data_IF_006113346966
#
_entry.id   IF_006113346966
#
_cell.length_a   1.000
_cell.length_b   1.000
_cell.length_c   1.000
_cell.angle_alpha   90.00
_cell.angle_beta   90.00
_cell.angle_gamma   90.00
#
_symmetry.space_group_name_H-M   'P 1'
#
loop_
_entity.id
_entity.type
_entity.pdbx_description
1 polymer ?
#
# COMPACT_ATOMS: atom_id res chain seq x y z
N UNK A 1 33.78 -2.25 29.52
CA UNK A 1 32.56 -3.00 29.13
C UNK A 1 32.34 -2.49 27.69
N UNK A 2 32.29 -3.13 26.67
CA UNK A 2 32.31 -3.47 24.87
C UNK A 2 30.92 -3.44 24.73
N UNK A 3 30.32 -2.38 24.12
CA UNK A 3 28.96 -2.27 23.39
C UNK A 3 29.09 -3.03 21.89
N UNK A 4 28.86 -4.47 21.47
CA UNK A 4 29.17 -4.88 20.09
C UNK A 4 28.48 -4.11 19.39
N UNK A 5 28.78 -4.07 18.55
CA UNK A 5 28.44 -3.32 16.79
C UNK A 5 27.71 -4.13 16.48
N UNK A 6 26.37 -4.71 16.18
CA UNK A 6 25.78 -5.44 15.39
C UNK A 6 25.85 -5.39 14.02
N UNK A 7 26.86 -6.25 13.62
CA UNK A 7 27.32 -6.47 12.57
C UNK A 7 25.83 -6.72 10.95
N UNK A 8 25.57 -5.29 10.73
CA UNK A 8 24.46 -5.63 9.67
C UNK A 8 25.36 -6.71 8.30
N UNK A 9 24.90 -7.82 8.40
CA UNK A 9 25.29 -8.78 7.20
C UNK A 9 25.30 -8.24 5.88
N UNK A 10 26.56 -7.86 5.68
CA UNK A 10 26.76 -7.36 3.65
C UNK A 10 27.08 -8.56 3.07
N UNK A 11 25.62 -8.82 2.35
CA UNK A 11 26.08 -9.80 1.83
C UNK A 11 26.80 -9.34 0.19
N UNK A 12 27.91 -9.98 -0.01
CA UNK A 12 28.79 -9.40 -1.15
C UNK A 12 28.04 -9.25 -2.61
N UNK A 13 26.45 -9.70 -2.99
CA UNK A 13 26.07 -9.95 -4.44
C UNK A 13 25.16 -9.15 -4.44
N UNK A 14 24.37 -8.26 -3.89
CA UNK A 14 23.46 -7.37 -3.76
C UNK A 14 23.59 -5.87 -4.72
N UNK A 15 23.45 -5.61 -5.47
CA UNK A 15 23.25 -4.14 -6.68
C UNK A 15 23.22 -3.39 -5.57
N UNK A 16 24.77 -2.46 -5.16
CA UNK A 16 24.53 -1.35 -4.26
C UNK A 16 23.31 -0.82 -3.74
N UNK A 17 23.01 -1.09 -2.48
CA UNK A 17 22.05 -0.47 -1.39
C UNK A 17 21.06 -1.54 -0.39
N UNK A 18 21.30 -1.79 0.62
CA UNK A 18 21.13 -1.66 1.55
C UNK A 18 19.49 -2.33 1.50
N UNK A 19 18.43 -2.57 1.79
CA UNK A 19 17.00 -2.82 2.47
C UNK A 19 16.76 -1.37 2.77
N UNK A 20 17.31 -0.51 3.30
CA UNK A 20 17.32 0.62 3.95
C UNK A 20 17.38 1.69 2.72
N UNK A 21 18.25 1.63 2.03
CA UNK A 21 18.57 2.14 0.73
C UNK A 21 17.36 2.38 -0.45
N UNK A 22 17.34 1.31 -0.55
CA UNK A 22 15.97 0.99 -1.62
C UNK A 22 14.93 1.62 -0.94
N UNK A 23 14.60 1.34 0.35
CA UNK A 23 13.35 2.20 0.79
C UNK A 23 13.21 3.97 0.67
N UNK A 24 14.68 4.50 0.74
CA UNK A 24 14.98 6.13 1.03
C UNK A 24 14.89 6.15 -0.03
N UNK A 25 15.04 5.95 -1.50
CA UNK A 25 15.48 5.95 -2.64
C UNK A 25 13.57 5.96 -3.43
N UNK A 26 13.21 4.39 -3.11
CA UNK A 26 11.54 4.58 -3.05
C UNK A 26 10.79 5.80 -2.91
N UNK A 27 11.07 5.69 -1.89
CA UNK A 27 10.15 7.34 -0.98
C UNK A 27 10.29 8.11 -1.49
N UNK A 28 11.72 8.50 -1.93
CA UNK A 28 11.88 9.78 -2.73
C UNK A 28 11.55 9.95 -4.13
N UNK A 29 11.32 9.25 -4.66
CA UNK A 29 11.07 8.99 -6.18
C UNK A 29 9.45 8.73 -6.14
N UNK A 30 9.03 8.36 -5.32
CA UNK A 30 7.04 8.55 -5.01
C UNK A 30 6.85 10.23 -4.48
N UNK A 31 7.89 10.89 -3.71
CA UNK A 31 7.65 12.69 -3.82
C UNK A 31 8.06 13.39 -5.16
N UNK A 32 9.24 12.58 -5.87
CA UNK A 32 9.53 13.36 -7.24
C UNK A 32 8.29 12.85 -8.24
N UNK A 33 7.73 12.25 -8.07
CA UNK A 33 6.73 11.81 -9.02
C UNK A 33 6.84 11.18 -10.70
N UNK A 34 7.77 10.04 -9.61
CA UNK A 34 8.43 8.58 -10.59
C UNK A 34 7.59 7.55 -9.58
N UNK A 35 6.11 7.09 -9.43
CA UNK A 35 5.66 6.22 -8.82
C UNK A 35 5.93 4.43 -9.35
N UNK A 36 6.40 4.29 -10.38
CA UNK A 36 6.81 3.15 -11.21
C UNK A 36 8.02 2.89 -10.80
N UNK A 37 9.12 4.23 -10.95
CA UNK A 37 10.76 3.94 -10.42
C UNK A 37 10.21 3.54 -8.99
N UNK A 38 9.59 4.03 -7.94
CA UNK A 38 9.48 3.92 -6.75
C UNK A 38 8.84 2.31 -6.38
N UNK A 39 8.07 2.00 -6.93
CA UNK A 39 7.67 0.33 -6.84
C UNK A 39 8.90 -0.55 -7.35
N UNK A 40 9.60 -0.48 -7.94
CA UNK A 40 10.42 -1.52 -8.45
C UNK A 40 11.57 -1.50 -7.37
N UNK A 41 11.81 -0.46 -6.52
CA UNK A 41 13.02 -0.52 -5.52
C UNK A 41 12.40 -0.98 -4.47
N UNK A 42 11.28 -0.15 -3.85
CA UNK A 42 10.56 -0.81 -2.70
C UNK A 42 10.03 -2.09 -3.36
N UNK A 43 9.80 -2.87 -4.10
CA UNK A 43 9.95 -4.39 -4.13
C UNK A 43 10.62 -5.49 -3.68
N UNK A 44 12.38 -4.58 -4.54
CA UNK A 44 13.43 -4.95 -3.46
C UNK A 44 13.45 -5.43 -2.21
N UNK A 45 12.83 -3.93 -1.35
CA UNK A 45 12.71 -3.75 -0.18
C UNK A 45 11.93 -4.28 0.47
N UNK A 46 10.86 -4.97 -0.23
CA UNK A 46 9.52 -5.76 0.56
C UNK A 46 10.24 -7.04 0.40
N UNK A 47 10.59 -7.26 -0.87
CA UNK A 47 11.36 -9.05 -0.55
C UNK A 47 12.57 -9.57 0.52
N UNK A 48 12.95 -8.36 0.97
CA UNK A 48 14.37 -8.46 1.97
C UNK A 48 13.51 -8.36 3.12
N UNK A 49 12.26 -7.30 3.64
CA UNK A 49 11.84 -6.69 5.17
C UNK A 49 10.51 -7.46 4.38
N UNK A 50 9.46 -8.88 4.40
CA UNK A 50 8.16 -8.73 3.80
C UNK A 50 6.99 -8.09 5.08
N UNK A 51 7.57 -7.91 6.39
CA UNK A 51 6.61 -7.58 7.57
C UNK A 51 7.12 -6.28 7.97
N UNK A 52 7.69 -5.24 7.02
CA UNK A 52 7.69 -4.04 7.09
C UNK A 52 6.52 -3.48 6.69
N UNK A 53 5.56 -3.10 7.40
CA UNK A 53 4.86 -2.21 7.33
C UNK A 53 4.78 -0.92 6.56
N UNK A 54 5.73 0.12 7.19
CA UNK A 54 6.21 0.94 5.95
C UNK A 54 6.94 0.80 4.68
N UNK A 55 7.63 -0.23 4.34
CA UNK A 55 7.97 -0.63 3.15
C UNK A 55 6.91 -0.90 2.14
N UNK A 56 6.02 -1.99 2.92
CA UNK A 56 5.09 -2.59 2.17
C UNK A 56 3.62 -1.07 2.20
N UNK A 57 3.90 0.22 2.80
CA UNK A 57 2.73 0.95 2.82
C UNK A 57 3.49 1.81 2.12
N UNK A 58 4.80 2.19 1.42
CA UNK A 58 5.53 3.01 0.61
C UNK A 58 5.15 2.12 -1.03
N UNK A 59 5.26 0.46 -0.97
CA UNK A 59 4.85 0.12 -1.56
C UNK A 59 3.44 0.09 -2.75
N UNK A 60 2.51 -0.46 -1.77
CA UNK A 60 0.89 -0.34 -2.22
C UNK A 60 1.23 1.28 -2.92
N UNK A 61 1.10 2.38 -2.18
CA UNK A 61 0.85 3.68 -2.97
C UNK A 61 1.76 3.90 -4.41
N UNK A 62 3.42 3.71 -3.99
CA UNK A 62 3.66 3.49 -5.34
C UNK A 62 3.49 3.11 -6.65
N UNK A 63 2.50 1.33 -6.24
CA UNK A 63 1.93 0.77 -6.78
C UNK A 63 0.47 1.30 -7.68
N UNK A 64 -0.39 1.86 -6.44
CA UNK A 64 -1.22 2.72 -6.79
C UNK A 64 -0.93 4.01 -7.71
N UNK A 65 -0.13 4.87 -7.32
CA UNK A 65 -0.02 5.99 -8.30
C UNK A 65 0.93 5.60 -9.53
N UNK A 66 1.39 4.24 -10.03
CA UNK A 66 1.94 4.09 -11.20
C UNK A 66 0.60 3.37 -12.06
N UNK A 67 -0.45 2.83 -11.35
CA UNK A 67 -1.81 2.60 -12.14
C UNK A 67 -1.39 0.98 -11.63
N UNK A 68 -0.61 0.20 -10.70
CA UNK A 68 -0.72 -1.62 -10.91
C UNK A 68 -1.49 -1.54 -9.48
N UNK A 69 -3.06 -1.95 -10.16
CA UNK A 69 -4.30 -1.61 -8.97
C UNK A 69 -3.99 -2.92 -8.19
N UNK A 70 -3.99 -3.81 -8.98
CA UNK A 70 -4.14 -5.25 -8.28
C UNK A 70 -2.81 -6.05 -7.74
N UNK A 71 -1.64 -5.33 -7.85
CA UNK A 71 -0.46 -5.84 -7.14
C UNK A 71 -1.02 -4.51 -5.71
N UNK A 72 -1.03 -3.09 -5.50
CA UNK A 72 -1.29 -2.41 -4.51
C UNK A 72 -2.76 -3.01 -3.90
N UNK A 73 -3.87 -3.61 -4.45
CA UNK A 73 -4.70 -4.33 -3.56
C UNK A 73 -3.91 -5.68 -2.78
N UNK A 74 -3.05 -6.11 -3.16
CA UNK A 74 -2.71 -7.33 -2.26
C UNK A 74 -1.29 -6.98 -1.57
N UNK A 75 -0.46 -5.94 -1.46
CA UNK A 75 -0.10 -5.39 -0.48
C UNK A 75 -0.63 -4.45 0.81
N UNK A 76 -2.10 -3.78 -0.04
CA UNK A 76 -2.53 -3.22 1.15
C UNK A 76 -3.38 -4.42 2.14
N UNK A 77 -3.63 -5.73 1.38
CA UNK A 77 -4.43 -6.45 1.81
C UNK A 77 -3.35 -6.99 3.01
N UNK A 78 -2.52 -7.01 2.68
CA UNK A 78 -1.13 -7.96 4.13
C UNK A 78 -0.95 -6.90 4.90
N UNK A 79 -1.03 -5.78 4.50
CA UNK A 79 -1.35 -4.57 5.81
C UNK A 79 -2.42 -4.56 6.67
N UNK A 80 -3.72 -5.01 6.16
CA UNK A 80 -5.10 -4.62 6.99
C UNK A 80 -4.88 -6.52 7.57
N UNK A 81 -4.08 -7.46 6.90
CA UNK A 81 -4.21 -8.85 7.47
C UNK A 81 -3.07 -8.57 8.74
N UNK A 82 -1.78 -7.98 8.92
CA UNK A 82 -1.28 -8.18 9.98
C UNK A 82 -1.25 -6.81 10.65
N UNK A 83 -1.67 -5.83 10.64
CA UNK A 83 -2.47 -4.72 11.37
C UNK A 83 -4.23 -4.20 10.92
N UNK A 84 -5.07 -4.90 11.69
CA UNK A 84 -6.28 -4.39 11.67
C UNK A 84 -6.56 -3.23 11.88
N UNK A 85 -6.09 -2.27 12.42
CA UNK A 85 -6.15 -1.17 12.90
C UNK A 85 -5.85 0.43 12.13
N UNK A 86 -5.29 -0.36 11.22
CA UNK A 86 -4.68 0.88 9.92
C UNK A 86 -5.80 1.48 8.84
N UNK A 87 -6.84 2.27 8.96
CA UNK A 87 -7.70 2.99 8.64
C UNK A 87 -7.12 3.14 6.71
N UNK A 88 -5.88 3.84 6.98
CA UNK A 88 -5.66 4.44 5.70
C UNK A 88 -5.34 3.12 4.21
N UNK A 89 -4.97 1.59 5.06
CA UNK A 89 -4.58 0.45 4.32
C UNK A 89 -5.94 0.29 3.73
N UNK A 90 -7.15 0.20 4.26
CA UNK A 90 -8.08 -0.48 4.40
C UNK A 90 -8.79 0.68 3.61
N UNK A 91 -8.73 1.80 3.28
CA UNK A 91 -9.06 2.74 2.38
C UNK A 91 -8.30 2.11 1.16
N UNK A 92 -7.20 2.30 0.97
CA UNK A 92 -5.96 2.10 -0.07
C UNK A 92 -6.16 0.75 -0.85
N UNK A 93 -7.03 -0.09 -0.31
CA UNK A 93 -7.18 -1.50 -0.37
C UNK A 93 -8.34 -1.43 -1.10
N UNK A 94 -9.52 -0.57 -1.00
CA UNK A 94 -10.95 -0.16 -1.51
C UNK A 94 -10.52 0.74 -2.63
N UNK A 95 -10.05 1.09 -2.44
CA UNK A 95 -9.78 2.10 -3.78
C UNK A 95 -8.94 1.66 -5.16
N UNK A 96 -7.95 0.59 -4.43
CA UNK A 96 -7.11 -0.34 -5.54
C UNK A 96 -8.55 -1.64 -6.20
N UNK A 97 -9.26 -1.83 -5.36
CA UNK A 97 -10.09 -2.83 -5.69
C UNK A 97 -11.07 -2.15 -6.44
N UNK A 98 -11.87 -1.18 -6.56
CA UNK A 98 -12.94 -0.30 -7.44
C UNK A 98 -12.01 -0.19 -8.62
N UNK A 99 -10.82 0.40 -8.39
CA UNK A 99 -9.70 0.99 -9.47
C UNK A 99 -9.69 -0.72 -10.48
N UNK A 100 -9.93 -1.69 -10.12
CA UNK A 100 -9.30 -2.93 -11.07
C UNK A 100 -10.85 -3.61 -11.31
N UNK A 101 -12.01 -2.98 -10.85
CA UNK A 101 -13.01 -2.98 -11.26
C UNK A 101 -13.66 -4.24 -10.54
N UNK A 102 -13.51 -4.43 -9.33
CA UNK A 102 -13.66 -5.37 -8.39
C UNK A 102 -14.54 -4.80 -7.23
N UNK A 103 -15.86 -3.53 -7.61
CA UNK A 103 -16.85 -2.65 -7.21
C UNK A 103 -17.36 -3.69 -5.77
N UNK A 104 -17.91 -4.41 -5.92
CA UNK A 104 -18.11 -5.46 -5.03
C UNK A 104 -17.10 -5.76 -4.20
N UNK A 105 -15.65 -5.77 -4.05
CA UNK A 105 -15.03 -6.09 -3.10
C UNK A 105 -14.53 -5.05 -2.53
N UNK A 106 -14.90 -4.23 -3.09
CA UNK A 106 -14.49 -2.39 -2.43
C UNK A 106 -15.00 -1.93 -1.68
N UNK A 107 -16.53 -2.48 -1.50
CA UNK A 107 -17.02 -1.79 -0.75
C UNK A 107 -16.80 -2.05 1.06
N UNK A 108 -16.52 -3.08 1.64
CA UNK A 108 -16.48 -3.70 2.59
C UNK A 108 -15.25 -2.78 3.48
N UNK A 109 -13.73 -3.29 2.81
CA UNK A 109 -12.82 -2.16 3.20
C UNK A 109 -12.89 -0.49 3.47
N UNK A 110 -13.86 0.28 2.29
CA UNK A 110 -13.78 1.30 2.51
C UNK A 110 -14.96 1.55 3.71
N UNK A 111 -15.58 0.71 4.15
CA UNK A 111 -17.13 0.77 4.99
C UNK A 111 -16.21 0.80 6.14
N UNK A 112 -15.43 -0.25 6.14
CA UNK A 112 -14.10 -0.15 7.51
C UNK A 112 -13.67 0.98 7.63
N UNK A 113 -12.70 1.77 6.62
CA UNK A 113 -11.87 2.71 6.74
C UNK A 113 -12.83 3.80 7.50
N UNK A 114 -14.24 4.03 6.72
CA UNK A 114 -15.11 5.46 7.48
C UNK A 114 -15.69 4.71 8.81
N UNK A 115 -16.13 3.77 8.82
CA UNK A 115 -15.92 3.58 10.45
C UNK A 115 -15.17 3.71 11.49
N UNK A 116 -14.01 3.69 10.97
CA UNK A 116 -12.55 4.30 11.86
C UNK A 116 -12.34 5.32 11.84
N UNK A 117 -12.70 6.57 10.63
CA UNK A 117 -12.74 7.66 10.40
C UNK A 117 -13.67 8.25 9.66
N UNK A 118 -14.81 8.41 10.11
CA UNK A 118 -16.09 8.95 9.77
C UNK A 118 -15.99 9.95 9.34
N UNK A 119 -14.75 11.48 10.04
CA UNK A 119 -14.95 12.68 9.69
C UNK A 119 -13.80 12.60 8.57
N UNK A 120 -13.28 11.91 8.05
CA UNK A 120 -12.09 11.81 7.23
C UNK A 120 -12.82 11.87 5.83
N UNK A 121 -13.56 12.71 4.83
CA UNK A 121 -14.39 13.12 3.85
C UNK A 121 -13.78 12.15 2.60
N UNK A 122 -12.63 12.22 2.41
CA UNK A 122 -12.36 11.11 1.13
C UNK A 122 -12.76 9.78 1.44
N UNK A 123 -12.84 9.29 2.23
CA UNK A 123 -13.04 7.97 2.73
C UNK A 123 -14.66 7.87 2.33
N UNK A 124 -15.23 8.58 2.94
CA UNK A 124 -16.86 8.87 2.86
C UNK A 124 -17.26 9.14 1.43
N UNK A 125 -17.12 9.64 0.64
CA UNK A 125 -16.79 9.77 -1.16
C UNK A 125 -16.67 8.57 -1.26
N UNK A 126 -15.56 8.42 -1.71
CA UNK A 126 -15.49 6.88 -2.15
C UNK A 126 -16.18 6.00 -2.06
N UNK A 127 -16.36 5.60 -0.96
CA UNK A 127 -17.76 4.41 -0.27
C UNK A 127 -18.81 4.75 -0.82
N UNK A 128 -19.33 5.71 -0.82
CA UNK A 128 -20.78 6.57 -1.10
C UNK A 128 -20.50 6.32 -3.00
N UNK A 129 -19.36 6.53 -3.69
CA UNK A 129 -19.12 6.59 -4.66
C UNK A 129 -19.07 4.92 -5.56
N UNK A 130 -18.65 3.98 -4.70
CA UNK A 130 -19.16 2.65 -4.43
C UNK A 130 -20.16 2.02 -4.89
N UNK A 131 -21.12 2.14 -3.45
CA UNK A 131 -22.09 1.78 -3.26
C UNK A 131 -22.62 2.59 -4.49
N UNK A 132 -22.76 3.89 -4.94
CA UNK A 132 -23.81 4.05 -5.81
C UNK A 132 -23.58 3.38 -7.23
N UNK A 133 -22.30 3.00 -7.28
CA UNK A 133 -22.10 2.55 -8.58
C UNK A 133 -22.81 0.76 -8.74
N UNK A 134 -22.83 -0.05 -7.26
CA UNK A 134 -23.51 -1.54 -7.30
C UNK A 134 -24.98 -1.34 -7.49
N UNK A 135 -25.49 0.08 -6.91
CA UNK A 135 -26.97 0.14 -6.80
C UNK A 135 -27.30 -0.02 -8.09
N UNK A 136 -26.79 1.00 -9.31
CA UNK A 136 -26.73 1.06 -10.26
C UNK A 136 -26.75 -0.01 -11.55
N UNK A 137 -25.66 -1.15 -10.87
CA UNK A 137 -25.36 -2.36 -11.49
C UNK A 137 -26.68 -3.34 -11.33
N UNK A 138 -27.43 -3.28 -9.93
CA UNK A 138 -28.58 -3.89 -9.98
C UNK A 138 -29.62 -3.57 -10.18
N UNK A 139 -29.66 -2.31 -10.83
CA UNK A 139 -30.99 -1.61 -11.41
C UNK A 139 -31.52 -2.09 -13.29
N UNK A 140 -29.96 -2.76 -13.81
CA UNK A 140 -29.90 -3.07 -15.10
C UNK A 140 -30.01 -4.15 -15.53
#
# INVERSE_FOLDING_TARGET
MAHEGNVHDENPGAPLGGVYDWYQRGVRLLKEGSPAAAAALLERAAAAEPESRSILEALARAQFNSRQYAEAAASFRQIVDANPAEDYAYFGLGLALWRTGDVEGAQEPLAIAVAMRPDERHYVSALKSVRATLRARREM
#
